data_IF_594555957291
#
_entry.id   IF_594555957291
#
_cell.length_a   1.000
_cell.length_b   1.000
_cell.length_c   1.000
_cell.angle_alpha   90.00
_cell.angle_beta   90.00
_cell.angle_gamma   90.00
#
_symmetry.space_group_name_H-M   'P 1'
#
loop_
_entity.id
_entity.type
_entity.pdbx_description
1 polymer ?
#
# COMPACT_ATOMS: atom_id res chain seq x y z
N UNK A 1 -13.31 -5.64 -4.00
CA UNK A 1 -13.91 -5.50 -2.57
C UNK A 1 -13.16 -5.86 -1.41
N UNK A 2 -12.67 -5.39 -0.49
CA UNK A 2 -12.09 -5.31 0.45
C UNK A 2 -12.84 -5.27 1.97
N UNK A 3 -13.42 -5.99 2.65
CA UNK A 3 -13.78 -6.40 3.98
C UNK A 3 -12.98 -6.10 5.57
N UNK A 4 -13.10 -5.74 6.16
CA UNK A 4 -12.20 -5.66 7.51
C UNK A 4 -13.49 -6.05 8.62
N UNK A 5 -13.59 -6.74 9.37
CA UNK A 5 -14.50 -6.72 9.86
C UNK A 5 -14.04 -6.86 12.24
N UNK A 6 -14.29 -5.98 12.54
CA UNK A 6 -14.05 -5.82 13.51
C UNK A 6 -12.42 -6.47 14.43
N UNK A 7 -11.49 -6.22 13.44
CA UNK A 7 -9.89 -6.58 13.90
C UNK A 7 -9.74 -6.68 14.88
N UNK A 8 -8.79 -6.96 15.86
CA UNK A 8 -8.01 -6.89 17.16
C UNK A 8 -6.83 -6.95 16.69
N UNK A 9 -5.66 -6.47 17.50
CA UNK A 9 -4.30 -6.89 17.29
C UNK A 9 -3.69 -6.04 18.52
N UNK A 10 -2.88 -6.55 19.27
CA UNK A 10 -2.26 -7.04 20.19
C UNK A 10 -0.37 -7.27 20.15
N UNK A 11 0.02 -5.91 20.60
CA UNK A 11 1.25 -5.91 20.53
C UNK A 11 1.90 -5.57 22.04
N UNK A 12 3.13 -6.79 22.37
CA UNK A 12 3.33 -6.74 23.61
C UNK A 12 2.75 -6.30 24.73
N UNK A 13 1.62 -7.23 24.34
CA UNK A 13 0.13 -6.27 25.61
C UNK A 13 -0.60 -5.45 25.70
N UNK A 14 -0.35 -4.82 24.61
CA UNK A 14 -0.96 -3.58 24.03
C UNK A 14 -2.16 -3.69 23.14
N UNK A 15 -2.76 -3.42 23.08
CA UNK A 15 -4.67 -3.55 22.07
C UNK A 15 -3.96 -2.24 21.29
N UNK A 16 -3.58 -2.51 20.24
CA UNK A 16 -3.42 -1.54 19.36
C UNK A 16 -4.58 -1.23 18.36
N UNK A 17 -5.14 -2.20 17.63
CA UNK A 17 -6.23 -2.12 17.40
C UNK A 17 -7.55 -2.52 18.26
N UNK A 18 -8.73 -2.21 18.29
CA UNK A 18 -9.72 -2.52 18.96
C UNK A 18 -11.04 -2.73 18.31
N UNK A 19 -11.20 -3.68 17.79
CA UNK A 19 -12.65 -4.09 16.99
C UNK A 19 -12.87 -3.10 15.60
N UNK A 20 -11.84 -2.62 15.30
CA UNK A 20 -11.60 -2.09 13.74
C UNK A 20 -12.14 -2.30 12.82
N UNK A 21 -13.26 -1.59 11.98
CA UNK A 21 -14.14 -2.30 10.80
C UNK A 21 -13.98 -1.07 9.39
N UNK A 22 -13.58 -1.85 8.06
CA UNK A 22 -13.95 -0.60 7.33
C UNK A 22 -13.86 -1.89 5.89
N UNK A 23 -14.46 -0.83 5.20
CA UNK A 23 -14.77 -1.19 3.62
C UNK A 23 -13.58 -0.62 2.53
N UNK A 24 -13.18 -1.20 1.59
CA UNK A 24 -12.72 -0.60 0.23
C UNK A 24 -13.22 -1.07 -0.84
N UNK A 25 -14.63 -0.75 -1.81
CA UNK A 25 -15.21 -0.76 -2.82
C UNK A 25 -14.03 -1.29 -4.06
N UNK A 26 -14.37 -1.92 -4.92
CA UNK A 26 -13.67 -2.52 -6.05
C UNK A 26 -13.59 -1.00 -6.57
N UNK A 27 -12.64 -0.61 -7.35
CA UNK A 27 -12.32 0.46 -8.15
C UNK A 27 -12.31 1.37 -7.34
N UNK A 28 -12.75 1.77 -5.81
CA UNK A 28 -12.28 2.81 -4.79
C UNK A 28 -11.05 3.22 -4.58
N UNK A 29 -10.59 4.47 -4.27
CA UNK A 29 -9.73 5.02 -3.31
C UNK A 29 -10.28 5.83 -2.18
N UNK A 30 -9.85 4.66 -0.88
CA UNK A 30 -10.31 5.26 0.45
C UNK A 30 -8.92 5.58 1.28
N UNK A 31 -9.22 6.47 1.80
CA UNK A 31 -8.08 7.01 3.19
C UNK A 31 -8.26 6.69 4.15
N UNK A 32 -7.10 6.49 5.18
CA UNK A 32 -7.35 6.04 5.83
C UNK A 32 -6.75 6.69 7.48
N UNK A 33 -7.10 7.99 8.09
CA UNK A 33 -6.52 8.86 8.22
C UNK A 33 -6.83 9.54 9.99
N UNK A 34 -5.55 9.67 10.65
CA UNK A 34 -5.43 9.46 11.64
C UNK A 34 -3.53 9.78 12.13
N UNK A 35 -3.82 9.90 13.40
CA UNK A 35 -2.23 10.79 14.14
C UNK A 35 -1.55 9.47 14.35
N UNK A 36 -0.26 9.83 14.35
CA UNK A 36 0.69 8.73 14.80
C UNK A 36 0.31 8.42 15.62
N UNK A 37 0.63 6.85 15.72
CA UNK A 37 0.28 5.85 16.97
C UNK A 37 -1.40 5.48 16.94
N UNK A 38 -2.08 6.20 15.49
CA UNK A 38 -3.47 5.73 16.15
C UNK A 38 -3.64 4.11 15.39
N UNK A 39 -3.07 3.63 14.41
CA UNK A 39 -3.00 2.45 14.18
C UNK A 39 -3.38 1.79 12.58
N UNK A 40 -3.16 2.86 12.08
CA UNK A 40 -2.70 2.94 10.34
C UNK A 40 -1.66 2.34 9.90
N UNK A 41 -1.14 2.15 10.00
CA UNK A 41 0.40 1.06 9.75
C UNK A 41 0.10 -0.55 10.37
N UNK A 42 -0.30 -0.45 11.86
CA UNK A 42 -0.66 -1.95 11.91
C UNK A 42 -2.05 -2.05 11.31
N UNK A 43 -2.78 -1.32 10.73
CA UNK A 43 -4.24 -2.32 9.81
C UNK A 43 -3.73 -2.54 8.71
N UNK A 44 -2.89 -1.63 7.83
CA UNK A 44 -2.31 -1.99 6.90
C UNK A 44 -1.53 -3.47 6.70
N UNK A 45 -0.69 -3.38 7.95
CA UNK A 45 -0.13 -4.65 7.93
C UNK A 45 -0.87 -6.01 8.61
N UNK A 46 -2.03 -6.07 9.19
CA UNK A 46 -2.52 -6.98 9.37
C UNK A 46 -3.37 -7.34 8.60
N UNK A 47 -4.05 -6.17 7.37
CA UNK A 47 -4.62 -6.86 5.98
C UNK A 47 -3.22 -7.42 4.82
N UNK A 48 -2.00 -7.30 4.67
CA UNK A 48 -1.07 -7.49 4.64
C UNK A 48 -0.07 -8.89 4.82
N UNK A 49 -0.44 -9.60 6.03
CA UNK A 49 -0.64 -10.61 7.06
C UNK A 49 1.03 -10.67 7.32
N UNK A 50 1.45 -9.36 7.72
CA UNK A 50 2.72 -9.05 8.67
C UNK A 50 2.30 -8.75 9.98
N UNK A 51 0.85 -8.65 10.55
CA UNK A 51 0.47 -8.86 12.06
C UNK A 51 -0.54 -9.93 12.32
N UNK A 52 -0.07 -10.59 13.10
CA UNK A 52 -1.27 -11.14 13.14
C UNK A 52 -2.40 -10.60 14.27
N UNK A 53 -4.12 -11.36 14.10
CA UNK A 53 -5.03 -11.07 14.41
C UNK A 53 -5.36 -11.32 16.10
N UNK A 54 -5.51 -10.65 17.21
CA UNK A 54 -5.98 -11.73 17.71
C UNK A 54 -7.50 -11.63 17.98
N UNK A 55 -8.76 -10.95 17.05
CA UNK A 55 -9.71 -11.48 16.24
C UNK A 55 -10.05 -10.57 15.43
N UNK A 56 -11.42 -11.09 15.11
CA UNK A 56 -12.06 -10.19 14.05
C UNK A 56 -11.81 -11.00 12.66
N UNK A 57 -11.79 -10.71 11.12
CA UNK A 57 -12.28 -11.06 10.00
C UNK A 57 -11.51 -10.41 9.09
N UNK A 58 -10.61 -10.36 7.83
CA UNK A 58 -10.42 -9.92 7.12
C UNK A 58 -10.74 -10.49 5.48
N UNK A 59 -11.23 -9.85 4.63
CA UNK A 59 -11.76 -10.30 3.39
C UNK A 59 -11.58 -9.88 1.98
N UNK A 60 -10.95 -10.42 0.80
CA UNK A 60 -10.87 -9.43 -0.25
C UNK A 60 -10.89 -10.51 -1.59
N UNK A 61 -12.29 -9.64 -2.22
CA UNK A 61 -13.32 -10.93 -2.88
C UNK A 61 -14.01 -11.88 -2.54
N UNK A 62 -14.54 -12.28 -1.36
CA UNK A 62 -15.22 -13.10 -0.66
C UNK A 62 -13.99 -14.34 -0.30
N UNK A 63 -12.30 -13.49 -0.82
CA UNK A 63 -11.32 -14.74 -0.27
C UNK A 63 -11.16 -14.25 1.45
N UNK A 64 -11.26 -15.13 2.10
CA UNK A 64 -10.93 -14.92 3.26
C UNK A 64 -8.80 -14.88 3.55
N UNK A 65 -8.99 -14.15 3.96
CA UNK A 65 -7.41 -13.47 4.10
C UNK A 65 -6.60 -13.98 5.84
N UNK A 66 -7.00 -14.21 6.87
CA UNK A 66 -6.86 -14.83 8.44
C UNK A 66 -6.29 -15.48 8.28
N UNK A 67 -6.12 -16.89 7.73
CA UNK A 67 -4.37 -17.94 8.04
C UNK A 67 -4.24 -17.62 6.45
N UNK A 68 -3.51 -16.96 5.72
CA UNK A 68 -3.10 -16.70 4.52
C UNK A 68 -2.08 -16.19 4.88
N UNK A 69 -0.30 -16.37 4.57
CA UNK A 69 0.61 -15.92 4.78
C UNK A 69 0.90 -14.51 3.61
N UNK A 70 1.66 -13.44 4.27
CA UNK A 70 1.81 -12.26 3.84
C UNK A 70 2.01 -12.93 1.84
N UNK A 71 2.93 -13.37 1.80
CA UNK A 71 3.27 -14.32 0.53
C UNK A 71 2.23 -14.77 -0.64
N UNK A 72 1.56 -15.38 0.44
CA UNK A 72 0.12 -15.74 -0.74
C UNK A 72 -0.60 -14.59 -0.57
N UNK A 73 -0.86 -13.90 0.37
CA UNK A 73 -1.62 -12.78 0.12
C UNK A 73 -0.85 -11.54 -1.35
N UNK A 74 0.43 -11.46 -1.38
CA UNK A 74 0.90 -10.86 -2.65
C UNK A 74 0.81 -11.36 -4.02
N UNK A 75 0.58 -13.02 -3.52
CA UNK A 75 0.20 -13.94 -5.09
C UNK A 75 -1.13 -13.17 -5.19
N UNK A 76 -2.31 -13.38 -4.35
CA UNK A 76 -3.40 -12.88 -4.56
C UNK A 76 -3.76 -11.69 -5.23
N UNK A 77 -2.81 -10.84 -5.36
CA UNK A 77 -2.54 -9.77 -6.07
C UNK A 77 -2.66 -8.08 -5.00
N UNK A 78 -2.80 -8.35 -3.93
CA UNK A 78 -2.38 -7.09 -2.82
C UNK A 78 -1.02 -6.95 -2.98
N UNK A 79 -0.49 -5.44 -3.22
CA UNK A 79 0.73 -4.46 -3.34
C UNK A 79 0.67 -3.72 -2.07
N UNK A 80 1.78 -3.50 -1.82
CA UNK A 80 2.11 -2.94 -0.41
C UNK A 80 3.55 -1.64 -0.34
N UNK A 81 3.06 -0.55 -0.14
CA UNK A 81 3.73 0.52 -0.31
C UNK A 81 4.33 0.63 1.40
N UNK A 82 5.31 0.20 2.32
CA UNK A 82 5.72 0.56 3.66
C UNK A 82 5.65 2.24 3.87
N UNK A 83 6.07 2.62 4.92
CA UNK A 83 6.29 4.07 5.31
C UNK A 83 7.83 3.96 5.47
N UNK A 84 8.37 2.89 5.64
CA UNK A 84 10.32 2.91 5.78
C UNK A 84 10.44 2.42 4.22
N UNK A 85 9.77 1.84 3.20
CA UNK A 85 10.12 1.73 1.61
C UNK A 85 10.35 0.27 1.54
N UNK A 86 11.42 -0.29 2.55
CA UNK A 86 11.83 -1.28 2.56
C UNK A 86 12.56 -2.09 1.38
N UNK A 87 13.23 -1.49 0.31
CA UNK A 87 14.03 -1.54 -0.46
C UNK A 87 15.35 -2.52 -0.43
N UNK A 88 15.48 -3.14 -1.11
CA UNK A 88 16.71 -4.00 -0.70
C UNK A 88 18.06 -3.25 -1.44
N UNK A 89 18.68 -2.44 -0.52
CA UNK A 89 19.87 -1.52 -0.90
C UNK A 89 20.99 -2.06 -1.70
N UNK A 90 21.52 -3.35 -1.80
CA UNK A 90 22.38 -3.70 -2.56
C UNK A 90 21.70 -4.57 -4.17
N UNK A 91 20.27 -4.31 -4.35
CA UNK A 91 19.67 -4.72 -5.78
C UNK A 91 20.08 -3.46 -6.20
N UNK A 92 19.64 -3.63 -7.52
CA UNK A 92 19.42 -2.45 -8.66
C UNK A 92 17.91 -2.12 -8.54
N UNK A 93 17.62 -1.01 -9.23
CA UNK A 93 16.47 -0.65 -9.48
C UNK A 93 15.16 -1.30 -9.93
N UNK A 94 16.26 -1.86 -11.02
CA UNK A 94 14.79 -2.99 -11.60
C UNK A 94 15.39 -4.12 -11.37
N UNK A 95 16.29 -4.71 -10.55
CA UNK A 95 16.64 -6.03 -9.22
C UNK A 95 15.11 -5.90 -8.12
N UNK A 96 15.01 -4.79 -7.66
CA UNK A 96 14.07 -4.12 -6.91
C UNK A 96 12.63 -4.49 -7.24
N UNK A 97 12.51 -4.38 -8.75
CA UNK A 97 11.14 -4.46 -9.23
C UNK A 97 11.05 -5.89 -9.82
N UNK A 98 12.02 -6.39 -10.55
CA UNK A 98 12.24 -7.69 -10.88
C UNK A 98 11.71 -9.05 -10.00
N UNK A 99 12.51 -8.65 -8.83
CA UNK A 99 12.73 -10.04 -7.98
C UNK A 99 10.95 -10.34 -7.63
N UNK A 100 9.86 -9.16 -6.60
CA UNK A 100 8.48 -9.62 -6.38
C UNK A 100 7.98 -10.14 -7.59
N UNK A 101 8.09 -9.02 -8.84
CA UNK A 101 7.14 -9.90 -10.26
C UNK A 101 7.76 -11.48 -10.43
N UNK A 102 8.67 -12.16 -10.26
CA UNK A 102 8.79 -13.22 -10.44
C UNK A 102 8.39 -14.28 -9.33
N UNK A 103 8.84 -14.08 -7.95
CA UNK A 103 8.48 -14.51 -7.12
C UNK A 103 6.50 -14.82 -6.72
N UNK A 104 5.98 -13.79 -7.37
CA UNK A 104 4.23 -13.32 -7.04
C UNK A 104 3.68 -14.44 -8.01
N UNK A 105 4.57 -14.77 -9.37
CA UNK A 105 3.47 -16.23 -9.97
C UNK A 105 3.08 -14.93 -10.89
N UNK A 106 2.95 -14.01 -11.47
CA UNK A 106 2.62 -13.55 -12.38
C UNK A 106 3.22 -13.77 -14.16
N UNK A 107 1.99 -14.07 -14.84
CA UNK A 107 2.42 -14.42 -15.84
C UNK A 107 3.04 -14.13 -17.29
N UNK A 108 2.69 -12.45 -17.49
CA UNK A 108 3.55 -11.63 -17.98
C UNK A 108 3.96 -10.36 -16.94
N UNK A 109 5.02 -10.97 -16.66
CA UNK A 109 5.97 -9.83 -15.72
C UNK A 109 6.73 -9.45 -16.39
N UNK A 110 7.21 -9.71 -17.42
CA UNK A 110 7.43 -8.49 -18.16
C UNK A 110 6.94 -7.53 -19.18
N UNK A 111 5.57 -7.64 -19.09
CA UNK A 111 5.03 -6.27 -19.42
C UNK A 111 4.51 -5.94 -18.52
N UNK A 112 4.16 -6.64 -17.37
CA UNK A 112 3.86 -6.13 -15.93
C UNK A 112 4.65 -4.42 -15.49
N UNK A 113 6.35 -5.03 -15.81
CA UNK A 113 7.62 -4.31 -15.42
C UNK A 113 7.24 -3.16 -16.39
N UNK A 114 7.08 -3.40 -17.58
CA UNK A 114 7.13 -2.40 -18.88
C UNK A 114 6.24 -1.34 -18.64
N UNK A 115 4.96 -1.79 -18.11
CA UNK A 115 3.79 -0.87 -18.05
C UNK A 115 3.99 -0.37 -16.45
N UNK A 116 4.66 -0.42 -15.58
CA UNK A 116 5.14 0.10 -14.69
C UNK A 116 6.15 1.04 -15.07
N UNK A 117 6.93 1.23 -15.41
CA UNK A 117 8.43 1.79 -15.95
C UNK A 117 8.15 2.86 -17.13
N UNK A 118 6.83 2.78 -17.67
CA UNK A 118 6.12 3.69 -18.84
C UNK A 118 5.25 4.86 -17.79
N UNK A 119 4.91 4.32 -16.81
CA UNK A 119 4.25 5.25 -16.07
C UNK A 119 5.06 6.19 -14.81
N UNK A 120 6.31 5.76 -15.41
CA UNK A 120 7.64 6.09 -14.07
C UNK A 120 8.48 6.09 -14.91
N UNK A 121 8.99 6.84 -16.03
CA UNK A 121 9.94 6.72 -17.12
C UNK A 121 11.47 7.37 -16.17
N UNK A 122 11.38 7.75 -15.49
CA UNK A 122 12.69 8.35 -14.66
C UNK A 122 13.17 7.38 -13.80
N UNK A 123 12.29 6.29 -13.70
CA UNK A 123 13.25 4.72 -13.01
C UNK A 123 14.00 4.17 -14.18
N UNK A 124 14.01 4.16 -15.58
CA UNK A 124 14.88 3.85 -16.35
C UNK A 124 15.83 4.18 -16.77
N UNK A 125 16.13 5.59 -16.06
CA UNK A 125 17.34 6.01 -16.33
C UNK A 125 18.31 5.58 -14.92
N UNK A 126 17.41 5.06 -14.03
CA UNK A 126 18.20 4.35 -12.72
C UNK A 126 18.26 2.91 -12.86
N UNK A 127 17.91 1.97 -13.65
CA UNK A 127 17.29 0.70 -13.55
C UNK A 127 18.69 -0.15 -13.20
N UNK A 128 20.01 0.21 -13.42
CA UNK A 128 21.08 -0.45 -12.87
C UNK A 128 21.74 0.15 -11.72
N UNK A 129 21.23 1.39 -11.29
CA UNK A 129 21.71 1.88 -10.09
C UNK A 129 21.31 0.96 -8.69
N UNK A 130 21.93 0.56 -7.90
CA UNK A 130 21.76 0.04 -6.69
C UNK A 130 20.29 1.75 -5.96
N UNK A 131 19.86 0.83 -5.12
CA UNK A 131 18.66 1.15 -4.43
C UNK A 131 19.35 2.33 -3.08
N UNK A 132 20.65 1.99 -2.69
CA UNK A 132 21.76 2.50 -1.47
C UNK A 132 21.65 3.70 -2.30
N UNK A 133 21.80 4.00 -3.49
CA UNK A 133 22.66 5.03 -4.29
C UNK A 133 21.79 6.35 -4.32
N UNK A 134 20.70 6.19 -4.03
CA UNK A 134 19.79 6.74 -4.21
C UNK A 134 19.34 8.14 -3.52
N UNK A 135 18.82 9.10 -4.07
CA UNK A 135 17.72 9.98 -2.78
C UNK A 135 16.43 9.41 -2.10
N UNK A 136 16.06 9.88 -1.04
CA UNK A 136 14.86 9.39 -0.32
C UNK A 136 13.86 9.57 -1.11
N UNK A 137 13.87 10.74 -2.23
CA UNK A 137 12.01 10.92 -2.96
C UNK A 137 12.54 9.92 -4.26
N UNK A 138 13.85 9.52 -5.01
CA UNK A 138 14.01 8.47 -5.76
C UNK A 138 13.35 7.06 -5.19
N UNK A 139 14.25 6.95 -3.94
CA UNK A 139 13.79 5.61 -3.14
C UNK A 139 12.79 5.41 -2.96
N UNK A 140 11.74 6.64 -2.53
CA UNK A 140 10.03 6.71 -2.61
C UNK A 140 9.32 5.50 -3.70
N UNK A 141 9.95 6.77 -4.82
CA UNK A 141 9.51 6.55 -6.16
C UNK A 141 9.80 4.53 -6.63
N UNK A 142 10.70 4.57 -6.35
CA UNK A 142 11.09 2.99 -6.97
C UNK A 142 10.34 1.86 -5.73
N UNK A 143 9.98 2.65 -4.55
CA UNK A 143 9.24 1.80 -3.48
C UNK A 143 7.91 1.35 -3.82
N UNK A 144 7.04 2.68 -4.41
CA UNK A 144 5.96 2.78 -5.06
C UNK A 144 5.86 1.85 -6.55
N UNK A 145 6.77 1.94 -7.06
CA UNK A 145 7.03 1.51 -8.44
C UNK A 145 6.84 -0.46 -8.15
N UNK A 146 7.52 -0.53 -6.96
CA UNK A 146 7.54 -1.76 -6.22
C UNK A 146 5.81 -2.24 -5.95
N UNK A 147 5.48 -1.56 -5.31
CA UNK A 147 4.17 -2.01 -4.87
C UNK A 147 3.25 -2.00 -5.79
N UNK A 148 3.53 -1.36 -6.98
CA UNK A 148 2.40 -2.06 -8.14
C UNK A 148 2.61 -3.14 -8.81
N UNK A 149 4.02 -3.61 -8.72
CA UNK A 149 4.35 -4.93 -9.36
C UNK A 149 3.10 -6.29 -8.93
N UNK A 150 2.75 -6.37 -7.60
CA UNK A 150 2.20 -7.25 -7.28
C UNK A 150 0.38 -6.69 -6.95
N UNK A 151 0.23 -5.40 -6.87
CA UNK A 151 -1.52 -5.19 -7.08
C UNK A 151 -2.01 -5.00 -8.09
N UNK A 152 -3.14 -6.15 -8.23
CA UNK A 152 -3.89 -6.15 -9.02
C UNK A 152 -5.02 -6.45 -8.46
N UNK A 153 -5.73 -6.59 -7.35
CA UNK A 153 -7.03 -6.39 -6.62
C UNK A 153 -6.62 -5.35 -5.53
N UNK A 154 -5.95 -5.25 -4.90
CA UNK A 154 -5.49 -4.20 -3.22
C UNK A 154 -4.52 -3.12 -3.53
N UNK A 155 -4.21 -2.33 -3.22
CA UNK A 155 -2.96 -1.58 -3.20
C UNK A 155 -2.70 -0.83 -1.59
N UNK A 156 -2.30 -1.22 -0.86
CA UNK A 156 -2.18 -1.00 0.09
C UNK A 156 -0.94 0.38 0.35
N UNK A 157 -0.84 1.84 0.82
CA UNK A 157 0.00 2.49 0.73
C UNK A 157 0.50 3.29 2.39
N UNK A 158 1.31 2.88 2.77
CA UNK A 158 1.38 3.40 4.10
C UNK A 158 2.33 4.94 3.49
N UNK A 159 1.62 5.84 4.13
CA UNK A 159 2.58 7.64 4.39
C UNK A 159 3.17 7.87 3.02
N UNK A 160 2.40 7.64 2.03
CA UNK A 160 2.87 7.91 0.72
C UNK A 160 3.44 9.26 0.19
N UNK A 161 2.98 10.02 1.10
CA UNK A 161 3.33 11.18 0.70
C UNK A 161 4.74 12.19 2.02
N UNK A 162 4.60 11.20 2.84
CA UNK A 162 6.25 11.64 3.98
C UNK A 162 6.91 11.98 3.47
N UNK A 163 8.06 13.15 4.20
CA UNK A 163 9.34 13.20 3.79
C UNK A 163 9.40 13.95 2.54
N UNK A 164 8.48 13.94 1.49
CA UNK A 164 9.10 14.04 0.09
C UNK A 164 8.59 15.60 -0.07
N UNK A 165 9.10 16.00 -0.81
CA UNK A 165 8.54 17.30 -1.75
C UNK A 165 6.91 17.67 -1.87
N UNK A 166 6.09 19.27 -1.97
CA UNK A 166 5.16 18.53 -2.59
C UNK A 166 4.68 18.87 -4.19
N UNK A 167 6.26 18.65 -4.95
CA UNK A 167 6.65 18.31 -6.20
C UNK A 167 5.76 16.90 -6.49
N UNK A 168 7.07 16.00 -5.83
CA UNK A 168 7.42 14.88 -5.66
C UNK A 168 5.65 14.28 -5.26
N UNK A 169 5.21 14.67 -4.15
CA UNK A 169 3.76 13.94 -3.50
C UNK A 169 2.71 14.30 -4.75
N UNK A 170 2.60 15.00 -5.12
CA UNK A 170 1.64 15.20 -6.87
C UNK A 170 1.78 14.66 -7.58
N UNK A 171 3.21 14.65 -8.04
CA UNK A 171 3.54 13.50 -8.70
C UNK A 171 2.92 11.81 -8.81
N UNK A 172 3.84 11.89 -7.39
CA UNK A 172 3.34 10.19 -6.75
C UNK A 172 1.77 10.15 -6.66
N UNK A 173 0.74 10.92 -6.76
CA UNK A 173 -0.40 11.14 -6.33
C UNK A 173 -0.82 10.35 -7.73
N UNK A 174 -0.80 11.37 -8.62
CA UNK A 174 -0.29 11.68 -9.91
C UNK A 174 -0.75 9.75 -10.43
N UNK A 175 0.34 9.31 -10.41
CA UNK A 175 1.11 8.04 -10.66
C UNK A 175 0.35 7.06 -10.27
N UNK A 176 -0.39 6.90 -8.90
CA UNK A 176 -1.39 6.37 -8.08
C UNK A 176 -2.81 6.55 -9.09
N UNK A 177 -2.85 7.03 -9.21
CA UNK A 177 -4.24 7.30 -10.09
C UNK A 177 -4.40 6.46 -11.44
N UNK A 178 -2.87 6.98 -12.33
CA UNK A 178 -2.71 6.65 -13.59
C UNK A 178 -2.71 4.61 -13.47
N UNK A 179 -1.92 4.28 -12.52
CA UNK A 179 -1.64 2.95 -12.02
C UNK A 179 -3.40 2.58 -12.05
N UNK A 180 -3.73 3.11 -10.69
CA UNK A 180 -4.95 2.77 -10.71
C UNK A 180 -6.13 2.69 -12.30
N UNK A 181 -6.43 3.40 -13.06
CA UNK A 181 -6.72 3.61 -14.26
C UNK A 181 -6.71 2.89 -15.16
N UNK A 182 -5.63 2.37 -15.05
CA UNK A 182 -5.05 0.97 -15.91
C UNK A 182 -5.20 -0.22 -15.59
N UNK A 183 -5.44 -0.27 -14.37
CA UNK A 183 -5.73 -1.51 -13.06
C UNK A 183 -7.20 -2.04 -13.06
N UNK A 184 -8.02 -2.15 -13.84
CA UNK A 184 -9.37 -1.56 -13.48
C UNK A 184 -9.70 -3.11 -12.33
N UNK A 185 -10.71 -2.55 -11.82
CA UNK A 185 -10.80 -2.67 -10.24
C UNK A 185 -10.37 -3.01 -9.29
N UNK A 186 -9.18 -2.29 -9.28
CA UNK A 186 -8.23 -2.18 -8.36
C UNK A 186 -8.72 -1.17 -7.02
N UNK A 187 -8.50 -1.51 -6.22
CA UNK A 187 -9.12 -1.05 -4.82
C UNK A 187 -7.93 -0.09 -4.32
N UNK A 188 -7.82 0.79 -3.53
CA UNK A 188 -6.72 1.54 -3.14
C UNK A 188 -6.88 1.69 -1.79
N UNK A 189 -6.53 1.50 -0.51
CA UNK A 189 -6.72 2.51 0.83
C UNK A 189 -4.90 2.96 1.26
N UNK A 190 -5.06 3.95 1.26
CA UNK A 190 -4.15 4.87 1.86
C UNK A 190 -4.28 5.51 3.24
N UNK A 191 -3.39 4.78 3.71
CA UNK A 191 -3.00 5.54 5.37
C UNK A 191 -2.30 6.88 5.31
N UNK A 192 -2.60 8.31 5.93
CA UNK A 192 -1.95 9.15 5.93
C UNK A 192 -2.22 9.81 7.26
N UNK A 193 -1.32 10.93 8.15
CA UNK A 193 -1.27 11.63 9.00
C UNK A 193 -2.43 12.59 9.04
N UNK A 194 -2.45 13.24 7.86
CA UNK A 194 -3.27 14.47 7.86
C UNK A 194 -4.83 13.86 6.59
N UNK A 195 -5.88 14.99 6.33
CA UNK A 195 -6.65 14.83 5.62
C UNK A 195 -6.09 15.61 4.73
N UNK A 196 -5.30 16.61 4.07
CA UNK A 196 -4.90 17.74 3.27
C UNK A 196 -4.32 16.56 2.14
N UNK A 197 -2.75 15.27 2.76
CA UNK A 197 -2.39 14.55 2.23
C UNK A 197 -3.33 13.31 1.70
N UNK A 198 -4.19 13.09 2.21
CA UNK A 198 -5.28 11.94 2.08
C UNK A 198 -6.30 12.64 0.72
N UNK A 199 -6.43 13.92 0.92
CA UNK A 199 -6.82 14.68 -0.42
C UNK A 199 -6.41 14.39 -1.36
N UNK A 200 -5.49 14.64 -1.69
CA UNK A 200 -4.25 14.42 -2.96
C UNK A 200 -4.64 12.98 -3.82
N UNK A 201 -5.43 11.99 -3.15
CA UNK A 201 -5.57 11.09 -3.76
C UNK A 201 -7.49 10.36 -3.80
N UNK A 202 -7.99 10.72 -2.48
CA UNK A 202 -9.12 10.31 -2.30
C UNK A 202 -10.04 11.43 -2.00
N UNK A 203 -11.37 11.13 -2.14
CA UNK A 203 -12.37 12.11 -1.64
C UNK A 203 -13.60 11.52 -0.16
N UNK A 204 -12.99 9.92 0.07
CA UNK A 204 -13.79 9.76 1.10
C UNK A 204 -12.78 9.01 2.14
N UNK A 205 -12.81 9.35 3.48
CA UNK A 205 -11.62 8.67 4.06
C UNK A 205 -12.55 8.57 5.65
N UNK A 206 -12.10 6.94 6.41
CA UNK A 206 -12.07 6.86 7.71
C UNK A 206 -11.02 7.35 8.39
N UNK A 207 -11.55 8.10 9.39
CA UNK A 207 -10.39 8.76 10.88
C UNK A 207 -10.85 7.22 11.62
N UNK A 208 -9.06 7.39 11.87
CA UNK A 208 -8.57 6.50 13.18
C UNK A 208 -8.22 7.02 14.21
N UNK A 209 -8.67 6.47 15.67
CA UNK A 209 -8.12 7.09 16.46
C UNK A 209 -7.99 5.82 17.89
N UNK A 210 -6.88 5.64 18.43
CA UNK A 210 -6.98 4.45 19.30
C UNK A 210 -7.18 3.76 19.12
N UNK A 211 -6.78 3.30 17.68
CA UNK A 211 -6.76 1.51 17.47
C UNK A 211 -8.68 1.24 16.33
N UNK A 212 -9.24 2.89 16.55
CA UNK A 212 -10.82 2.36 15.95
C UNK A 212 -11.22 2.80 14.94
N UNK A 213 -12.31 2.91 14.16
CA UNK A 213 -12.35 3.70 13.26
C UNK A 213 -13.86 4.50 14.10
N UNK A 214 -13.45 5.92 14.12
CA UNK A 214 -14.44 6.86 15.04
C UNK A 214 -15.26 7.93 13.44
N UNK A 215 -15.55 7.88 12.68
CA UNK A 215 -15.55 8.57 11.64
C UNK A 215 -14.95 8.07 10.14
N UNK A 216 -16.56 8.78 9.27
CA UNK A 216 -16.36 8.32 8.14
C UNK A 216 -16.57 9.66 7.48
N UNK A 217 -15.57 10.04 6.39
CA UNK A 217 -15.75 11.50 6.09
C UNK A 217 -15.58 12.24 4.82
N UNK A 218 -16.19 12.80 4.08
CA UNK A 218 -15.50 13.32 2.92
C UNK A 218 -14.48 14.26 2.58
N UNK A 219 -13.50 15.07 1.70
CA UNK A 219 -12.72 15.07 1.86
C UNK A 219 -12.60 16.52 0.86
#
# INVERSE_FOLDING_TARGET
MLSVQGITVAISALNILRGLSLTVDSDAIIGLVGRNGAGKTTTLRSIMGLTQLSAGHIELDGTTLNDMSSYARARLGIGYLPEDRRLVPTLSVYNNLLVPAQVSGIPDHDGRLRRILDLLPELKDWSTRKASLLSGGQQKMVALARSFVTARKLLLLDEPFEGVSTALSRRLAQTVRDFKQAERGLAVLVAESDLKRAAMLTQRAYVIERGEVIDEVTL
#
